data_IF_731050459072
#
_entry.id   IF_731050459072
#
_cell.length_a   1.000
_cell.length_b   1.000
_cell.length_c   1.000
_cell.angle_alpha   90.00
_cell.angle_beta   90.00
_cell.angle_gamma   90.00
#
_symmetry.space_group_name_H-M   'P 1'
#
loop_
_entity.id
_entity.type
_entity.pdbx_description
1 polymer ?
#
# COMPACT_ATOMS: atom_id res chain seq x y z
N UNK A 1 -29.68 -56.60 -20.99
CA UNK A 1 -28.44 -56.23 -20.50
C UNK A 1 -27.36 -54.81 -20.86
N UNK A 2 -28.11 -54.11 -22.11
CA UNK A 2 -27.13 -53.28 -22.86
C UNK A 2 -28.05 -51.90 -22.89
N UNK A 3 -29.53 -51.80 -22.22
CA UNK A 3 -29.78 -50.79 -21.72
C UNK A 3 -29.39 -50.12 -19.92
N UNK A 4 -28.68 -51.13 -19.15
CA UNK A 4 -28.42 -50.76 -17.93
C UNK A 4 -26.94 -50.11 -18.00
N UNK A 5 -26.01 -50.43 -18.84
CA UNK A 5 -25.00 -49.85 -19.00
C UNK A 5 -25.22 -48.10 -19.60
N UNK A 6 -25.76 -48.15 -20.49
CA UNK A 6 -25.88 -46.75 -20.90
C UNK A 6 -26.74 -45.66 -19.99
N UNK A 7 -27.46 -46.43 -18.81
CA UNK A 7 -28.28 -45.29 -17.96
C UNK A 7 -26.78 -45.11 -17.01
N UNK A 8 -25.87 -45.85 -16.80
CA UNK A 8 -24.74 -45.93 -15.69
C UNK A 8 -23.68 -45.17 -16.29
N UNK A 9 -23.41 -44.74 -17.60
CA UNK A 9 -22.55 -44.01 -18.27
C UNK A 9 -23.43 -42.33 -18.13
N UNK A 10 -24.19 -42.54 -18.41
CA UNK A 10 -25.26 -41.04 -18.42
C UNK A 10 -25.11 -40.50 -16.84
N UNK A 11 -25.58 -41.44 -15.62
CA UNK A 11 -25.28 -40.84 -14.39
C UNK A 11 -23.81 -40.29 -14.22
N UNK A 12 -22.93 -41.18 -14.68
CA UNK A 12 -21.67 -40.88 -14.20
C UNK A 12 -20.89 -39.33 -14.76
N UNK A 13 -22.02 -38.99 -16.06
CA UNK A 13 -21.36 -38.07 -17.07
C UNK A 13 -22.10 -36.71 -16.19
N UNK A 14 -23.18 -36.54 -15.67
CA UNK A 14 -23.93 -35.42 -15.07
C UNK A 14 -23.32 -35.26 -13.41
N UNK A 15 -22.85 -36.32 -12.86
CA UNK A 15 -22.03 -35.98 -11.82
C UNK A 15 -20.75 -35.70 -11.92
N UNK A 16 -20.30 -35.44 -13.42
CA UNK A 16 -19.12 -35.21 -13.40
C UNK A 16 -19.26 -33.66 -13.72
N UNK A 17 -19.84 -33.41 -14.55
CA UNK A 17 -20.58 -31.70 -14.79
C UNK A 17 -20.86 -31.08 -13.53
N UNK A 18 -21.55 -31.66 -12.14
CA UNK A 18 -21.83 -31.06 -11.27
C UNK A 18 -20.95 -30.20 -9.93
N UNK A 19 -19.99 -31.06 -10.25
CA UNK A 19 -18.73 -30.88 -8.97
C UNK A 19 -17.70 -29.71 -9.95
N UNK A 20 -17.84 -29.24 -11.23
CA UNK A 20 -17.51 -28.48 -11.58
C UNK A 20 -17.71 -26.84 -11.38
N UNK A 21 -19.23 -26.67 -10.93
CA UNK A 21 -19.45 -25.43 -10.44
C UNK A 21 -19.10 -24.67 -9.45
N UNK A 22 -18.44 -25.27 -8.39
CA UNK A 22 -18.14 -24.83 -7.22
C UNK A 22 -16.92 -24.09 -7.34
N UNK A 23 -15.92 -23.72 -8.38
CA UNK A 23 -14.99 -22.93 -7.69
C UNK A 23 -15.02 -21.87 -9.20
N UNK A 24 -14.21 -20.40 -8.82
CA UNK A 24 -13.96 -19.47 -9.66
C UNK A 24 -13.57 -20.23 -11.12
N UNK A 25 -13.55 -19.59 -12.28
CA UNK A 25 -12.85 -20.29 -13.08
C UNK A 25 -11.59 -19.49 -13.07
N UNK A 26 -10.54 -18.87 -12.50
CA UNK A 26 -9.22 -18.52 -12.60
C UNK A 26 -8.49 -19.25 -11.09
N UNK A 27 -9.13 -19.91 -10.46
CA UNK A 27 -8.70 -20.94 -9.25
C UNK A 27 -8.42 -22.56 -10.53
N UNK A 28 -9.44 -23.01 -10.90
CA UNK A 28 -9.20 -24.21 -11.81
C UNK A 28 -8.13 -24.21 -12.49
N UNK A 29 -7.72 -22.89 -13.53
CA UNK A 29 -6.90 -22.44 -14.71
C UNK A 29 -5.41 -22.77 -13.72
N UNK A 30 -5.38 -21.94 -12.72
CA UNK A 30 -3.96 -22.10 -11.89
C UNK A 30 -3.91 -23.36 -10.95
N UNK A 31 -4.85 -24.32 -10.70
CA UNK A 31 -4.50 -25.67 -10.51
C UNK A 31 -3.81 -26.26 -11.45
N UNK A 32 -4.74 -26.53 -12.65
CA UNK A 32 -4.73 -27.07 -13.80
C UNK A 32 -3.22 -27.10 -14.50
N UNK A 33 -2.94 -26.12 -14.95
CA UNK A 33 -1.49 -25.37 -15.31
C UNK A 33 -0.16 -25.45 -13.56
N UNK A 34 -0.46 -25.43 -12.90
CA UNK A 34 0.45 -26.05 -11.89
C UNK A 34 0.78 -27.74 -12.07
N UNK A 35 -0.57 -28.46 -11.90
CA UNK A 35 -0.56 -29.52 -12.27
C UNK A 35 0.14 -30.33 -13.43
N UNK A 36 0.36 -29.68 -14.60
CA UNK A 36 0.60 -30.00 -15.91
C UNK A 36 1.79 -29.83 -15.93
N UNK A 37 2.79 -28.38 -15.40
CA UNK A 37 3.74 -28.32 -15.23
C UNK A 37 4.85 -29.40 -14.52
N UNK A 38 4.52 -29.61 -13.30
CA UNK A 38 4.85 -30.36 -12.59
C UNK A 38 5.31 -31.82 -13.01
N UNK A 39 4.02 -32.30 -13.98
CA UNK A 39 4.17 -33.59 -14.78
C UNK A 39 5.42 -33.51 -15.78
N UNK A 40 5.29 -32.29 -16.55
CA UNK A 40 6.20 -32.70 -17.84
C UNK A 40 7.50 -32.29 -17.03
N UNK A 41 8.11 -32.14 -15.86
CA UNK A 41 9.49 -32.10 -15.34
C UNK A 41 10.03 -30.65 -15.55
N UNK A 42 9.15 -29.90 -16.08
CA UNK A 42 9.77 -27.70 -16.37
C UNK A 42 10.03 -27.73 -15.38
N UNK A 43 9.44 -27.54 -14.03
CA UNK A 43 10.34 -26.99 -12.87
C UNK A 43 11.38 -26.39 -12.76
N UNK A 44 11.81 -25.50 -13.20
CA UNK A 44 13.06 -24.70 -13.13
C UNK A 44 12.95 -24.03 -11.47
N UNK A 45 13.55 -24.72 -10.48
CA UNK A 45 13.48 -24.57 -8.76
C UNK A 45 14.26 -23.13 -9.22
N UNK A 46 13.02 -21.79 -9.09
CA UNK A 46 13.01 -20.56 -8.89
C UNK A 46 11.98 -20.99 -6.85
N UNK A 47 13.54 -20.54 -6.35
CA UNK A 47 12.79 -20.66 -4.89
C UNK A 47 12.70 -19.23 -4.60
N UNK A 48 11.51 -18.95 -5.23
CA UNK A 48 10.58 -17.39 -4.82
C UNK A 48 9.08 -18.12 -4.85
N UNK A 49 9.14 -18.07 -3.35
CA UNK A 49 7.67 -18.28 -3.26
C UNK A 49 7.62 -16.85 -3.12
N UNK A 50 6.51 -16.39 -4.36
CA UNK A 50 5.82 -15.64 -4.49
C UNK A 50 4.83 -15.55 -3.00
N UNK A 51 5.13 -14.94 -2.21
CA UNK A 51 4.38 -14.36 -0.96
C UNK A 51 3.42 -13.47 -1.69
N UNK A 52 2.26 -13.77 -2.33
CA UNK A 52 1.48 -12.99 -1.92
C UNK A 52 1.54 -11.65 -0.74
N UNK A 53 2.30 -10.55 -1.37
CA UNK A 53 1.99 -10.10 0.17
C UNK A 53 0.44 -9.14 0.37
N UNK A 54 0.15 -9.90 1.28
CA UNK A 54 -1.44 -9.31 1.35
C UNK A 54 -1.18 -7.99 1.88
N UNK A 55 -1.89 -7.15 1.10
CA UNK A 55 -2.26 -6.04 0.61
C UNK A 55 -2.32 -5.05 2.15
N UNK A 56 -2.22 -4.64 2.87
CA UNK A 56 -2.12 -4.35 4.16
C UNK A 56 -2.98 -2.55 3.69
N UNK A 57 -3.98 -2.31 4.26
CA UNK A 57 -5.25 -1.71 4.41
C UNK A 57 -5.45 -0.76 5.28
N UNK A 58 -5.18 0.88 5.26
CA UNK A 58 -5.54 1.62 6.60
C UNK A 58 -7.25 1.17 6.62
N UNK A 59 -7.61 1.65 7.67
CA UNK A 59 -9.40 1.28 8.10
C UNK A 59 -9.56 2.46 8.40
N UNK A 60 -11.34 2.89 8.10
CA UNK A 60 -11.75 3.84 8.25
C UNK A 60 -11.76 4.54 9.28
N UNK A 61 -11.07 5.91 9.94
CA UNK A 61 -11.44 6.59 11.01
C UNK A 61 -10.44 7.26 11.11
N UNK A 62 -10.68 8.33 12.39
CA UNK A 62 -9.74 9.41 12.50
C UNK A 62 -10.01 10.53 11.87
N UNK A 63 -9.17 11.78 11.28
CA UNK A 63 -9.36 13.40 11.30
C UNK A 63 -8.33 13.53 11.03
N UNK A 64 -8.43 14.62 10.09
CA UNK A 64 -6.98 15.26 9.49
C UNK A 64 -7.67 16.63 9.35
N UNK A 65 -7.27 17.25 10.91
CA UNK A 65 -7.38 18.89 10.84
C UNK A 65 -6.41 19.65 10.62
N UNK A 66 -6.07 20.40 9.67
CA UNK A 66 -4.58 21.65 9.79
C UNK A 66 -4.45 22.32 10.96
N UNK A 67 -3.47 22.97 11.18
CA UNK A 67 -3.47 23.65 12.03
C UNK A 67 -3.60 25.52 11.27
N UNK A 68 -4.07 26.34 12.05
CA UNK A 68 -4.73 27.37 11.70
C UNK A 68 -3.44 28.43 10.89
N UNK A 69 -2.19 28.02 11.38
CA UNK A 69 -0.76 28.02 10.90
C UNK A 69 -0.03 27.89 9.45
N UNK A 70 -0.91 26.70 9.22
CA UNK A 70 -0.21 26.16 7.86
C UNK A 70 -0.95 26.57 6.73
N UNK A 71 -0.26 27.06 5.55
CA UNK A 71 -0.95 27.58 4.62
C UNK A 71 -0.77 26.29 3.83
N UNK A 72 -1.79 25.35 3.28
CA UNK A 72 -1.89 24.31 2.52
C UNK A 72 -1.75 24.46 1.26
N UNK A 73 -1.95 25.40 0.75
CA UNK A 73 -1.63 25.86 -1.01
C UNK A 73 -0.62 26.47 -1.05
N UNK A 74 0.43 26.38 -0.33
CA UNK A 74 1.51 27.36 -0.45
C UNK A 74 2.65 26.68 -1.53
N UNK A 75 2.11 25.53 -1.60
CA UNK A 75 3.01 24.23 -2.36
C UNK A 75 2.50 23.01 -2.50
N UNK A 76 3.28 21.79 -3.70
CA UNK A 76 2.51 20.61 -4.19
C UNK A 76 2.41 19.60 -2.73
N UNK A 77 3.56 19.71 -1.72
CA UNK A 77 3.49 19.69 -0.33
C UNK A 77 3.94 20.24 0.40
N UNK A 78 3.20 20.54 1.33
CA UNK A 78 3.24 21.27 2.69
C UNK A 78 3.33 20.70 4.41
N UNK A 79 4.49 20.82 4.57
CA UNK A 79 4.58 20.18 6.24
C UNK A 79 4.64 20.93 7.39
N UNK A 80 4.12 21.00 8.68
CA UNK A 80 4.09 21.45 9.60
C UNK A 80 4.33 20.52 10.76
N UNK A 81 5.43 20.88 11.61
CA UNK A 81 4.76 20.14 12.87
C UNK A 81 4.44 21.18 13.98
N UNK A 82 3.61 20.37 14.64
CA UNK A 82 2.67 20.77 15.95
C UNK A 82 3.01 19.61 17.07
N UNK A 83 3.84 20.01 18.14
CA UNK A 83 4.21 19.06 19.14
C UNK A 83 5.34 17.62 18.84
N UNK A 84 4.13 17.07 19.12
CA UNK A 84 4.33 15.10 18.78
C UNK A 84 3.51 14.74 16.86
N UNK A 85 3.22 15.72 16.90
CA UNK A 85 2.58 15.42 15.14
C UNK A 85 3.19 16.34 14.05
N UNK A 86 2.87 15.54 12.89
CA UNK A 86 3.41 16.13 11.47
C UNK A 86 2.17 15.89 10.95
N UNK A 87 2.04 17.20 10.37
CA UNK A 87 1.21 17.50 9.43
C UNK A 87 1.57 18.00 7.86
N UNK A 88 0.45 17.12 6.87
CA UNK A 88 1.33 16.75 5.56
C UNK A 88 0.10 17.14 4.53
N UNK A 89 0.47 18.47 3.96
CA UNK A 89 -0.89 18.75 2.87
C UNK A 89 -0.28 18.62 1.46
N UNK A 90 -1.11 17.82 0.78
CA UNK A 90 -0.38 17.57 -0.89
C UNK A 90 -1.44 17.72 -1.66
N UNK A 91 -1.02 18.95 -2.98
CA UNK A 91 -1.97 18.84 -4.01
C UNK A 91 -1.53 18.56 -5.14
N UNK A 92 -2.21 17.71 -5.84
CA UNK A 92 -1.94 17.29 -7.35
C UNK A 92 -0.82 16.79 -7.34
N UNK A 93 -0.74 15.57 -6.75
CA UNK A 93 0.84 14.91 -6.70
C UNK A 93 0.14 13.39 -7.20
N UNK A 94 1.38 13.00 -7.94
CA UNK A 94 1.49 11.37 -7.70
C UNK A 94 2.50 10.82 -6.97
N UNK A 95 3.71 11.59 -7.06
CA UNK A 95 4.40 10.81 -5.97
C UNK A 95 5.69 11.88 -5.05
N UNK A 96 5.65 11.69 -3.77
CA UNK A 96 6.67 12.81 -3.16
C UNK A 96 6.86 11.97 -1.71
N UNK A 97 7.99 12.77 -1.69
CA UNK A 97 8.23 12.46 -0.02
C UNK A 97 8.12 13.60 1.41
N UNK A 98 7.92 13.33 2.49
CA UNK A 98 8.33 14.26 3.35
C UNK A 98 9.56 14.37 3.59
N UNK A 99 9.47 15.51 4.56
CA UNK A 99 10.95 16.02 5.14
C UNK A 99 11.64 14.75 6.16
N UNK A 100 12.53 14.65 6.85
CA UNK A 100 12.45 13.28 7.67
C UNK A 100 12.01 14.08 9.29
N UNK A 101 11.84 13.19 9.96
CA UNK A 101 11.27 13.31 11.28
C UNK A 101 11.99 12.30 12.00
N UNK A 102 11.55 12.36 13.58
CA UNK A 102 12.48 11.29 14.79
C UNK A 102 11.50 10.55 14.89
N UNK A 103 11.14 9.12 14.70
CA UNK A 103 10.04 9.00 15.98
C UNK A 103 10.42 8.33 17.07
N UNK A 104 9.22 9.30 18.04
CA UNK A 104 9.17 9.44 19.38
C UNK A 104 9.11 7.89 20.14
N UNK A 105 8.77 7.06 19.26
CA UNK A 105 8.72 5.57 19.79
C UNK A 105 8.50 4.50 18.57
N UNK A 106 8.55 3.14 19.05
CA UNK A 106 8.80 1.78 18.29
C UNK A 106 7.20 2.08 17.36
N UNK A 107 6.28 3.04 17.28
CA UNK A 107 5.02 3.04 16.64
C UNK A 107 4.50 4.29 16.27
N UNK A 108 4.26 4.72 14.69
CA UNK A 108 3.83 5.65 14.62
C UNK A 108 1.60 5.74 13.97
N UNK A 109 0.93 6.72 14.40
CA UNK A 109 -0.49 6.69 13.93
C UNK A 109 -0.41 7.56 13.11
N UNK A 110 -0.74 7.04 11.69
CA UNK A 110 -0.81 7.73 10.14
C UNK A 110 -2.42 7.82 9.88
N UNK A 111 -2.75 9.06 9.96
CA UNK A 111 -4.53 9.50 9.30
C UNK A 111 -4.31 9.68 8.64
N UNK A 112 -5.03 9.58 7.30
CA UNK A 112 -4.71 10.14 5.89
C UNK A 112 -6.09 10.21 5.01
N UNK A 113 -6.12 11.23 4.28
CA UNK A 113 -7.65 11.23 3.11
C UNK A 113 -7.01 11.61 1.96
N UNK A 114 -7.12 11.65 0.81
CA UNK A 114 -7.49 11.98 0.00
C UNK A 114 -8.44 11.89 -1.39
N UNK A 115 -8.70 12.65 -2.37
CA UNK A 115 -9.18 12.72 -3.61
C UNK A 115 -8.77 12.74 -4.74
N UNK A 116 -9.06 11.75 -5.66
CA UNK A 116 -8.90 12.08 -7.10
C UNK A 116 -10.06 12.18 -7.89
N UNK A 117 -9.44 12.78 -9.50
CA UNK A 117 -10.55 13.16 -10.37
C UNK A 117 -10.93 11.98 -11.44
N UNK A 118 -9.53 10.43 -11.10
CA UNK A 118 -10.39 9.26 -11.79
C UNK A 118 -11.48 8.92 -11.45
N UNK A 119 -12.81 8.18 -11.89
CA UNK A 119 -13.43 7.51 -11.50
C UNK A 119 -13.22 5.84 -12.32
N UNK A 120 -11.89 5.55 -12.51
CA UNK A 120 -12.01 4.54 -12.65
C UNK A 120 -10.93 3.32 -11.41
N UNK A 121 -11.73 2.18 -11.21
CA UNK A 121 -11.60 1.29 -9.90
C UNK A 121 -10.15 0.90 -10.12
N UNK A 122 -9.38 1.06 -11.20
CA UNK A 122 -7.65 0.32 -10.88
C UNK A 122 -7.19 2.53 -10.05
N UNK A 123 -7.12 2.89 -10.15
CA UNK A 123 -6.49 4.53 -9.48
C UNK A 123 -7.52 4.93 -8.34
N UNK A 124 -8.37 4.22 -7.37
CA UNK A 124 -9.40 4.40 -5.92
C UNK A 124 -8.23 4.45 -5.15
N UNK A 125 -7.24 3.93 -5.12
CA UNK A 125 -6.29 3.98 -3.94
C UNK A 125 -4.48 4.58 -3.90
N UNK A 126 -3.92 4.97 -3.19
CA UNK A 126 -2.77 5.46 -2.80
C UNK A 126 -1.94 4.87 -1.65
N UNK A 127 -0.55 4.70 -1.97
CA UNK A 127 -0.16 4.25 -0.90
C UNK A 127 0.73 5.00 0.03
N UNK A 128 1.20 4.72 1.32
CA UNK A 128 2.46 5.26 1.81
C UNK A 128 3.01 4.22 2.23
N UNK A 129 4.45 4.57 2.37
CA UNK A 129 5.67 3.78 2.78
C UNK A 129 6.45 4.94 3.86
N UNK A 130 7.28 4.14 4.75
CA UNK A 130 8.58 4.51 5.71
C UNK A 130 9.70 4.52 4.76
N UNK A 131 10.61 5.45 5.11
CA UNK A 131 12.09 5.19 4.25
C UNK A 131 13.12 5.75 5.95
N UNK A 132 13.94 5.03 6.12
CA UNK A 132 14.40 5.14 7.19
C UNK A 132 15.88 5.75 6.58
N UNK A 133 16.49 6.88 7.40
CA UNK A 133 17.88 7.55 6.84
C UNK A 133 18.66 6.57 7.97
N UNK A 134 19.96 6.27 7.20
CA UNK A 134 21.32 5.83 7.97
C UNK A 134 21.57 6.61 8.84
N UNK A 135 22.50 6.47 9.65
CA UNK A 135 23.16 7.31 10.79
C UNK A 135 24.16 7.99 10.43
N UNK A 136 24.89 7.75 9.12
CA UNK A 136 25.52 8.45 8.36
C UNK A 136 25.04 9.36 7.52
N UNK A 137 23.71 9.83 7.58
CA UNK A 137 22.91 10.17 6.77
C UNK A 137 23.22 10.10 4.89
N UNK A 138 23.88 9.50 4.46
CA UNK A 138 24.21 8.99 3.33
C UNK A 138 23.29 8.16 2.43
N UNK A 139 22.61 7.42 3.05
CA UNK A 139 21.27 6.38 2.51
C UNK A 139 20.31 6.23 3.22
N UNK A 140 19.14 5.35 2.54
CA UNK A 140 18.00 5.46 3.33
C UNK A 140 17.58 4.05 2.85
N UNK A 141 16.80 3.60 3.61
CA UNK A 141 16.35 1.82 3.81
C UNK A 141 14.63 1.95 3.65
N UNK A 142 13.92 0.99 2.55
CA UNK A 142 12.89 1.19 2.82
C UNK A 142 12.27 0.65 4.31
N UNK A 143 11.18 0.55 5.43
CA UNK A 143 10.99 -0.37 6.45
C UNK A 143 9.97 -1.32 5.75
N UNK A 144 10.98 -2.50 6.41
CA UNK A 144 9.66 -3.66 5.91
C UNK A 144 8.75 -3.75 5.96
N UNK A 145 7.49 -3.98 5.59
CA UNK A 145 6.04 -3.92 5.74
C UNK A 145 5.27 -2.56 6.22
N UNK A 146 5.85 -1.79 6.00
CA UNK A 146 5.38 -0.21 6.31
C UNK A 146 4.16 0.16 4.85
N UNK A 147 4.18 -0.50 4.02
CA UNK A 147 3.55 -0.02 2.87
C UNK A 147 1.89 -0.55 3.39
N UNK A 148 1.43 0.81 3.41
CA UNK A 148 -0.24 0.60 3.53
C UNK A 148 -0.53 1.44 2.72
N UNK A 149 -2.28 1.02 2.18
CA UNK A 149 -3.08 1.50 0.96
C UNK A 149 -4.46 2.09 1.81
N UNK A 150 -4.40 3.37 1.11
CA UNK A 150 -5.42 4.35 1.47
C UNK A 150 -6.51 4.48 0.42
N UNK A 151 -7.61 4.39 0.42
CA UNK A 151 -9.18 4.96 -0.98
C UNK A 151 -8.95 6.38 -0.74
N UNK A 152 -9.28 6.63 -1.92
CA UNK A 152 -9.26 8.29 -2.67
C UNK A 152 -10.93 8.49 -2.46
N UNK A 153 -11.45 8.72 -1.58
CA UNK A 153 -13.05 9.18 -1.70
C UNK A 153 -13.30 10.29 -0.82
N UNK A 154 -12.02 10.63 -0.26
CA UNK A 154 -12.20 11.75 0.71
C UNK A 154 -12.12 11.03 2.03
N UNK A 155 -12.48 10.35 2.47
CA UNK A 155 -13.08 9.33 3.44
C UNK A 155 -11.73 9.61 4.51
N UNK A 156 -11.31 9.47 6.19
CA UNK A 156 -10.28 9.53 6.53
C UNK A 156 -9.99 8.13 6.86
N UNK A 157 -8.69 7.70 6.72
CA UNK A 157 -8.64 6.07 6.59
C UNK A 157 -7.02 6.39 8.23
N UNK A 158 -7.08 5.44 9.13
CA UNK A 158 -6.07 5.13 9.78
C UNK A 158 -4.86 3.89 9.99
N UNK A 159 -3.59 3.98 10.22
CA UNK A 159 -3.14 2.55 10.11
C UNK A 159 -1.48 3.11 11.02
N UNK A 160 -1.43 1.92 12.27
CA UNK A 160 -0.21 2.51 13.05
C UNK A 160 0.70 1.27 12.55
N UNK A 161 2.00 2.23 12.39
CA UNK A 161 2.91 1.28 12.10
C UNK A 161 3.76 1.13 12.98
N UNK A 162 4.39 -0.18 13.33
CA UNK A 162 5.41 -0.84 14.49
C UNK A 162 6.56 -1.11 13.61
N UNK A 163 7.24 -1.33 15.05
CA UNK A 163 8.84 -1.86 14.56
C UNK A 163 9.84 -0.92 13.90
N UNK A 164 9.31 0.86 14.38
CA UNK A 164 10.39 1.65 14.49
C UNK A 164 11.62 1.37 15.54
N UNK A 165 12.32 2.17 15.32
CA UNK A 165 13.56 2.36 16.02
C UNK A 165 13.08 3.97 16.61
N UNK A 166 13.02 4.10 17.95
CA UNK A 166 12.84 5.58 18.48
C UNK A 166 14.20 6.26 18.38
N UNK A 167 14.02 7.43 18.40
CA UNK A 167 15.49 8.57 18.09
C UNK A 167 15.97 7.89 16.30
N UNK A 168 15.04 6.87 15.49
CA UNK A 168 16.12 7.40 13.97
C UNK A 168 15.20 9.13 13.44
N UNK A 169 15.47 8.93 12.50
CA UNK A 169 15.02 9.28 11.41
C UNK A 169 14.09 9.08 10.44
N UNK A 170 12.88 9.05 10.15
CA UNK A 170 11.90 8.55 8.91
C UNK A 170 11.24 9.51 8.11
N UNK A 171 11.26 9.24 7.02
CA UNK A 171 10.12 9.74 6.00
C UNK A 171 9.17 9.12 5.48
N UNK A 172 7.95 10.05 5.30
CA UNK A 172 6.91 9.14 4.70
C UNK A 172 6.86 9.27 3.21
N UNK A 173 7.09 8.72 2.38
CA UNK A 173 6.70 8.79 0.52
C UNK A 173 5.33 8.04 0.07
N UNK A 174 4.70 9.15 -0.79
CA UNK A 174 3.21 9.11 -0.93
C UNK A 174 3.44 8.69 -1.97
N UNK A 175 2.74 7.62 -2.75
CA UNK A 175 2.81 7.33 -3.87
C UNK A 175 1.66 6.61 -4.57
N UNK A 176 1.22 7.77 -5.93
CA UNK A 176 -0.37 7.05 -6.87
C UNK A 176 0.09 6.59 -8.17
N UNK A 177 -0.27 5.42 -8.48
CA UNK A 177 0.09 4.52 -9.44
C UNK A 177 -0.80 5.03 -10.53
N UNK A 178 -0.67 6.20 -11.01
CA UNK A 178 -1.27 6.53 -12.03
C UNK A 178 -0.22 7.57 -13.08
N UNK A 179 0.12 7.77 -13.97
CA UNK A 179 0.96 8.36 -14.73
C UNK A 179 0.07 9.78 -15.46
N UNK A 180 -1.37 9.24 -15.31
CA UNK A 180 -2.20 10.73 -15.98
C UNK A 180 -3.43 11.21 -14.90
N UNK A 181 -3.32 10.71 -13.83
CA UNK A 181 -4.14 11.45 -12.40
C UNK A 181 -3.61 11.74 -11.56
N UNK A 182 -3.73 12.71 -10.54
CA UNK A 182 -3.14 13.21 -9.30
C UNK A 182 -4.23 12.80 -8.34
N UNK A 183 -3.53 12.86 -7.00
CA UNK A 183 -4.19 13.15 -5.56
C UNK A 183 -3.84 14.52 -4.82
N UNK A 184 -4.86 14.89 -4.55
CA UNK A 184 -5.15 16.11 -3.26
C UNK A 184 -5.85 15.44 -2.03
N UNK A 185 -5.06 15.67 -0.78
CA UNK A 185 -5.39 15.38 0.36
C UNK A 185 -4.40 15.73 1.05
N UNK A 186 -4.49 15.15 2.84
CA UNK A 186 -3.58 15.09 3.57
C UNK A 186 -3.50 14.16 4.33
N UNK A 187 -2.44 14.26 5.39
CA UNK A 187 -1.88 13.24 6.50
C UNK A 187 -1.77 14.22 7.66
N UNK A 188 -1.79 12.80 8.69
CA UNK A 188 -1.60 13.59 10.26
C UNK A 188 -0.85 12.35 10.53
N UNK A 189 0.78 12.61 11.28
CA UNK A 189 1.37 11.80 11.60
C UNK A 189 1.74 11.87 13.03
N UNK A 190 1.06 10.84 13.83
CA UNK A 190 1.18 11.17 15.48
C UNK A 190 2.48 9.76 16.32
N UNK A 191 3.21 10.74 17.16
CA UNK A 191 4.38 9.71 17.89
C UNK A 191 5.73 10.26 17.43
N UNK A 192 5.38 12.02 16.92
CA UNK A 192 6.94 12.32 16.96
C UNK A 192 7.97 12.69 17.97
N UNK A 193 8.94 11.97 17.28
CA UNK A 193 9.99 12.72 18.71
C UNK A 193 10.33 14.30 18.83
N UNK A 194 10.79 14.66 19.70
CA UNK A 194 11.20 16.29 19.61
C UNK A 194 12.54 17.34 19.44
N UNK A 195 12.84 16.28 18.46
CA UNK A 195 13.91 16.49 17.27
C UNK A 195 13.29 17.37 16.22
N UNK A 196 13.71 18.80 15.59
CA UNK A 196 13.24 18.83 14.34
C UNK A 196 13.63 18.86 12.93
N UNK A 197 12.69 19.09 12.06
CA UNK A 197 12.47 18.55 11.08
C UNK A 197 13.67 18.36 10.02
N UNK A 198 14.18 17.58 9.63
CA UNK A 198 15.92 17.30 8.81
C UNK A 198 15.46 17.61 7.25
N UNK A 199 15.66 18.44 6.58
CA UNK A 199 15.57 18.75 5.00
C UNK A 199 17.41 18.12 4.98
N UNK A 200 17.64 17.14 4.06
CA UNK A 200 18.43 16.32 3.21
C UNK A 200 18.52 17.14 1.69
N UNK A 201 19.00 18.62 1.22
CA UNK A 201 19.00 18.59 0.53
C UNK A 201 19.36 18.20 -1.39
N UNK A 202 19.60 16.94 -1.22
CA UNK A 202 19.99 16.22 -2.17
C UNK A 202 19.21 15.00 -2.72
N UNK A 203 18.11 15.11 -2.43
CA UNK A 203 17.00 14.18 -3.91
C UNK A 203 17.01 15.22 -5.15
N UNK A 204 17.95 14.26 -6.21
CA UNK A 204 17.73 15.17 -7.25
C UNK A 204 16.78 14.87 -7.87
N UNK A 205 16.04 15.84 -8.12
CA UNK A 205 14.69 16.30 -8.98
C UNK A 205 15.28 15.51 -10.15
N UNK A 206 14.56 14.12 -10.71
CA UNK A 206 14.87 13.41 -11.70
C UNK A 206 13.47 13.95 -12.36
N UNK A 207 13.39 15.03 -13.42
CA UNK A 207 12.71 15.48 -14.31
C UNK A 207 11.35 14.27 -15.17
#
# INVERSE_FOLDING_TARGET
>A
MKRTRTLALLTALVCLCVSLTACSPKEVLKSTILKTTTALGLRQETSDEDEVDDLTYATSGGDVTFPETMDTTASKLVSEVDGDTLYVAFNGIQNRSTDYFVAGSDSLSITGYATTESTNENFQTFKIALWELSDDKTSTSYVIGSTVYYTTDGTCYQYNVSGLTPGRQYKVYISYDSTRYYITGGLKIQGLGSEELTTIENENTVQ
#
